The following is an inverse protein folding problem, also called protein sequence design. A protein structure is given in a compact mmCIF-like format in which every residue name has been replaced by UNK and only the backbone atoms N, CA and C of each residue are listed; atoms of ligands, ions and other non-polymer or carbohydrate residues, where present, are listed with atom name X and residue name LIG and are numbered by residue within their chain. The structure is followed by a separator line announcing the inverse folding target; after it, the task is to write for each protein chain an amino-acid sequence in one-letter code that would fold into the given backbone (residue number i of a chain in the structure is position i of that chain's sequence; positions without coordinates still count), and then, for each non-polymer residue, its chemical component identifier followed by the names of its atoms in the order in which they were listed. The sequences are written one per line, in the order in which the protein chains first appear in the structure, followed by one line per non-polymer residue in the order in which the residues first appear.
data_IF_788453841128
#
_entry.id   IF_788453841128
#
_cell.length_a   1.000
_cell.length_b   1.000
_cell.length_c   1.000
_cell.angle_alpha   90.00
_cell.angle_beta   90.00
_cell.angle_gamma   90.00
#
_symmetry.space_group_name_H-M   'P 1'
#
loop_
_entity.id
_entity.type
_entity.pdbx_description
1 polymer ?
#
# COMPACT_ATOMS: atom_id res chain seq x y z
N UNK A 1 7.52 41.31 58.77
CA UNK A 1 7.15 42.22 57.13
C UNK A 1 8.28 41.74 56.59
N UNK A 2 8.07 40.77 55.53
CA UNK A 2 9.07 39.97 54.88
C UNK A 2 8.95 40.55 53.37
N UNK A 3 10.18 40.78 52.81
CA UNK A 3 10.02 41.59 51.63
C UNK A 3 9.91 40.87 50.56
N UNK A 4 9.24 40.80 49.36
CA UNK A 4 9.16 40.18 48.47
C UNK A 4 10.21 40.71 47.22
N UNK A 5 11.14 40.22 47.38
CA UNK A 5 11.70 40.74 46.16
C UNK A 5 11.36 39.50 45.18
N UNK A 6 11.69 40.42 43.57
CA UNK A 6 11.50 39.44 42.43
C UNK A 6 9.93 39.40 41.87
N UNK A 7 9.67 40.55 41.00
CA UNK A 7 8.81 40.18 39.78
C UNK A 7 9.44 40.98 38.67
N UNK A 8 10.29 39.94 38.51
CA UNK A 8 10.88 40.14 37.04
C UNK A 8 9.94 39.48 35.85
N UNK A 9 9.37 40.59 34.64
CA UNK A 9 8.51 40.12 34.02
C UNK A 9 9.41 39.29 32.82
N UNK A 10 8.85 37.96 32.33
CA UNK A 10 9.36 37.64 31.41
C UNK A 10 10.05 38.52 29.93
N UNK A 11 11.15 38.00 29.80
CA UNK A 11 11.46 38.84 28.34
C UNK A 11 10.61 38.42 27.05
N UNK A 12 10.16 39.49 26.56
CA UNK A 12 9.58 39.27 25.53
C UNK A 12 10.42 39.51 24.65
N UNK A 13 10.82 37.83 23.83
CA UNK A 13 11.09 38.28 22.63
C UNK A 13 10.58 38.50 21.09
N UNK A 14 11.13 39.59 21.07
CA UNK A 14 10.30 39.90 19.51
C UNK A 14 9.92 39.42 18.26
N UNK A 15 8.52 38.72 18.03
CA UNK A 15 8.49 38.00 17.21
C UNK A 15 7.99 38.39 15.88
N UNK A 16 9.09 38.30 14.90
CA UNK A 16 8.72 38.51 13.84
C UNK A 16 9.94 38.05 13.02
N UNK A 17 9.90 37.51 11.62
CA UNK A 17 8.54 37.52 10.56
C UNK A 17 8.94 35.79 10.14
N UNK A 18 7.84 35.02 10.59
CA UNK A 18 7.58 34.01 10.14
C UNK A 18 6.75 33.36 9.54
N UNK A 19 5.94 34.43 8.88
CA UNK A 19 4.27 34.37 7.95
C UNK A 19 4.99 33.55 6.83
N UNK A 20 6.27 33.24 6.32
CA UNK A 20 6.46 32.55 4.54
C UNK A 20 7.47 31.64 5.03
N UNK A 21 7.62 30.94 6.06
CA UNK A 21 7.94 29.36 5.94
C UNK A 21 6.93 28.12 5.78
N UNK A 22 5.46 28.60 6.11
CA UNK A 22 4.45 27.51 6.13
C UNK A 22 4.29 27.02 4.70
N UNK A 23 4.90 28.67 3.43
CA UNK A 23 4.21 27.73 2.43
C UNK A 23 5.39 26.92 1.41
N UNK A 24 6.56 27.50 2.13
CA UNK A 24 7.62 26.40 1.32
C UNK A 24 8.19 25.21 1.62
N UNK A 25 7.42 24.69 2.54
CA UNK A 25 7.25 23.26 3.08
C UNK A 25 6.73 22.51 2.45
N UNK A 26 6.81 22.99 0.89
CA UNK A 26 6.09 21.99 -0.29
C UNK A 26 6.77 20.66 -0.17
N UNK A 27 8.15 20.60 0.95
CA UNK A 27 8.95 19.42 0.86
C UNK A 27 8.45 17.64 1.97
N UNK A 28 6.89 18.61 2.50
CA UNK A 28 6.17 17.54 3.24
C UNK A 28 5.15 16.92 2.91
N UNK A 29 4.49 17.26 1.68
CA UNK A 29 3.68 16.52 0.72
C UNK A 29 2.57 17.31 0.71
N UNK A 30 1.86 17.29 -0.23
CA UNK A 30 0.47 18.37 -0.29
C UNK A 30 -0.11 17.96 0.39
N UNK A 31 -1.23 18.73 1.26
CA UNK A 31 -2.06 18.90 1.88
C UNK A 31 -3.32 17.26 1.28
N UNK A 32 -3.64 16.34 2.51
CA UNK A 32 -4.20 15.30 1.85
C UNK A 32 -5.55 15.47 1.05
N UNK A 33 -5.89 15.58 -0.42
CA UNK A 33 -7.37 16.36 -0.63
C UNK A 33 -8.38 15.54 -0.58
N UNK A 34 -8.37 13.90 0.26
CA UNK A 34 -9.63 13.56 0.58
C UNK A 34 -8.86 12.67 2.18
N UNK A 35 -9.09 13.26 3.58
CA UNK A 35 -8.67 12.79 4.72
C UNK A 35 -10.06 12.32 5.16
N UNK A 36 -9.80 11.12 5.86
CA UNK A 36 -10.66 10.17 6.41
C UNK A 36 -11.55 11.14 7.64
N UNK A 37 -13.05 11.29 7.68
CA UNK A 37 -13.63 12.04 8.07
C UNK A 37 -13.49 11.55 9.54
N UNK A 38 -12.78 10.72 10.43
CA UNK A 38 -12.56 10.29 12.23
C UNK A 38 -11.45 11.47 11.85
N UNK A 39 -10.57 11.80 11.14
CA UNK A 39 -9.11 12.06 11.01
C UNK A 39 -9.74 13.97 11.09
N UNK A 40 -10.35 14.78 10.20
CA UNK A 40 -11.28 15.56 9.86
C UNK A 40 -11.33 16.02 11.39
N UNK A 41 -12.63 15.19 11.77
CA UNK A 41 -13.10 15.21 13.37
C UNK A 41 -12.09 15.70 14.33
N UNK A 42 -11.13 14.96 14.43
CA UNK A 42 -9.79 15.36 15.28
C UNK A 42 -9.03 16.50 14.94
N UNK A 43 -8.66 17.23 13.44
CA UNK A 43 -8.34 18.28 13.24
C UNK A 43 -8.88 19.33 14.23
N UNK A 44 -10.56 19.35 14.14
CA UNK A 44 -11.58 20.09 13.91
C UNK A 44 -11.32 20.61 15.82
N UNK A 45 -11.14 19.34 16.46
CA UNK A 45 -11.05 19.39 17.57
C UNK A 45 -9.88 19.74 18.22
N UNK A 46 -8.77 19.47 17.63
CA UNK A 46 -7.48 19.70 18.48
C UNK A 46 -7.30 21.62 17.69
N UNK A 47 -7.63 21.57 17.06
CA UNK A 47 -7.76 23.75 16.58
C UNK A 47 -8.37 23.82 18.05
N UNK A 48 -9.54 23.89 18.01
CA UNK A 48 -11.15 24.15 19.05
C UNK A 48 -10.09 23.89 20.90
N UNK A 49 -8.97 23.00 20.70
CA UNK A 49 -8.34 22.71 22.16
C UNK A 49 -7.19 23.79 22.16
N UNK A 50 -6.89 24.19 21.04
CA UNK A 50 -5.73 25.38 21.04
C UNK A 50 -6.48 26.03 21.11
N UNK A 51 -7.38 26.56 20.45
CA UNK A 51 -8.33 28.11 20.56
C UNK A 51 -8.49 28.55 22.30
N UNK A 52 -8.99 27.30 23.29
CA UNK A 52 -9.38 27.58 24.26
C UNK A 52 -8.05 27.69 25.26
N UNK A 53 -7.10 26.75 24.64
CA UNK A 53 -5.57 27.18 25.62
C UNK A 53 -4.86 28.59 25.02
N UNK A 54 -5.51 29.23 24.07
CA UNK A 54 -4.60 30.40 23.57
C UNK A 54 -5.47 31.44 24.61
N UNK A 55 -6.67 31.53 24.29
CA UNK A 55 -7.49 32.44 25.15
C UNK A 55 -7.34 32.51 26.85
N UNK A 56 -7.11 31.26 27.31
CA UNK A 56 -6.44 30.92 28.94
C UNK A 56 -4.65 31.75 28.85
N UNK A 57 -4.38 31.65 28.28
CA UNK A 57 -2.90 32.03 28.11
C UNK A 57 -2.93 33.98 27.72
N UNK A 58 -3.51 34.47 26.83
CA UNK A 58 -3.42 35.62 26.44
C UNK A 58 -4.56 36.31 26.87
N UNK A 59 -5.35 36.03 27.25
CA UNK A 59 -6.39 36.87 28.33
C UNK A 59 -7.54 37.08 26.83
N UNK A 60 -7.87 38.63 27.06
CA UNK A 60 -9.05 38.96 26.50
C UNK A 60 -8.32 40.17 25.26
N UNK A 61 -7.19 40.47 24.65
CA UNK A 61 -6.86 41.45 23.93
C UNK A 61 -5.41 41.25 23.16
N UNK A 62 -5.37 39.58 22.71
CA UNK A 62 -3.94 39.16 22.22
C UNK A 62 -3.71 39.87 20.63
N UNK A 63 -2.63 40.34 20.60
CA UNK A 63 -1.85 40.90 19.72
C UNK A 63 -2.13 40.22 17.99
N UNK A 64 -2.10 38.62 18.24
CA UNK A 64 -2.19 37.78 17.45
C UNK A 64 -3.67 36.68 17.34
N UNK A 65 -4.25 36.24 16.43
CA UNK A 65 -4.84 35.21 16.68
C UNK A 65 -4.83 33.84 17.02
N UNK A 66 -5.18 32.74 17.26
CA UNK A 66 -5.00 31.41 17.64
C UNK A 66 -4.44 30.97 16.36
N UNK A 67 -5.59 31.31 15.29
CA UNK A 67 -5.80 30.60 13.89
C UNK A 67 -4.12 30.45 13.57
N UNK A 68 -3.90 32.42 13.48
CA UNK A 68 -2.21 32.70 13.10
C UNK A 68 -1.17 31.92 13.49
N UNK A 69 -1.16 31.17 14.99
CA UNK A 69 -0.41 30.59 15.86
C UNK A 69 -0.37 29.10 15.06
N UNK A 70 -1.68 28.38 15.11
CA UNK A 70 -1.90 26.94 15.27
C UNK A 70 -2.91 27.30 14.17
N UNK A 71 -3.34 26.98 12.95
CA UNK A 71 -4.10 26.86 12.32
C UNK A 71 -4.51 25.63 12.08
N UNK A 72 -6.13 25.37 11.08
CA UNK A 72 -6.84 24.33 11.27
C UNK A 72 -5.97 22.98 10.12
N UNK A 73 -4.78 23.70 9.05
CA UNK A 73 -4.02 22.96 8.37
C UNK A 73 -2.92 22.49 9.42
N UNK A 74 -2.49 22.96 10.31
CA UNK A 74 -1.48 22.42 11.21
C UNK A 74 -1.78 21.27 11.76
N UNK A 75 -3.28 21.30 12.51
CA UNK A 75 -3.94 20.48 12.68
C UNK A 75 -4.21 19.23 11.73
N UNK A 76 -4.60 19.43 10.84
CA UNK A 76 -4.58 18.10 9.73
C UNK A 76 -3.02 17.53 9.57
N UNK A 77 -2.04 18.33 9.52
CA UNK A 77 -0.91 18.01 9.57
C UNK A 77 -0.64 16.80 10.90
N UNK A 78 -0.64 17.11 12.08
CA UNK A 78 -0.89 16.47 12.97
C UNK A 78 -1.71 14.77 13.28
N UNK A 79 -2.91 15.21 13.04
CA UNK A 79 -4.18 15.08 12.53
C UNK A 79 -3.46 13.50 11.65
N UNK A 80 -3.32 13.71 10.23
CA UNK A 80 -3.00 12.90 9.44
C UNK A 80 -1.48 12.03 9.56
N UNK A 81 -0.39 12.64 10.11
CA UNK A 81 0.57 11.57 10.72
C UNK A 81 1.07 10.99 12.40
N UNK A 82 -0.51 10.66 12.51
CA UNK A 82 -0.33 10.39 13.99
C UNK A 82 -0.26 9.34 14.24
N UNK A 83 0.04 8.41 13.56
CA UNK A 83 0.72 6.81 13.43
C UNK A 83 2.32 6.85 13.98
N UNK A 84 2.59 8.33 13.52
CA UNK A 84 3.97 7.78 13.60
C UNK A 84 4.47 9.11 14.97
N UNK A 85 3.24 9.84 15.11
CA UNK A 85 3.73 10.61 16.68
C UNK A 85 3.61 9.86 17.88
N UNK A 86 4.99 9.28 18.18
CA UNK A 86 5.22 8.61 19.67
C UNK A 86 5.84 9.94 20.93
N UNK A 87 6.48 11.31 20.05
CA UNK A 87 6.90 12.48 21.25
C UNK A 87 6.72 13.90 20.85
N UNK A 88 6.49 14.50 22.21
CA UNK A 88 6.11 15.68 22.07
C UNK A 88 7.29 16.55 20.68
N UNK A 89 8.45 15.68 20.77
CA UNK A 89 9.11 17.03 19.46
C UNK A 89 9.03 16.46 18.30
N UNK A 90 8.34 15.29 18.33
CA UNK A 90 7.65 15.00 17.09
C UNK A 90 6.71 16.48 16.65
N UNK A 91 5.64 16.88 17.43
CA UNK A 91 4.70 17.42 17.22
C UNK A 91 5.33 19.00 17.44
N UNK A 92 6.72 19.14 17.95
CA UNK A 92 7.02 20.34 18.02
C UNK A 92 8.03 20.67 16.92
N UNK A 93 8.29 19.19 16.01
CA UNK A 93 9.31 19.72 14.67
C UNK A 93 7.67 19.70 13.55
N UNK A 94 6.68 19.42 13.48
CA UNK A 94 5.33 19.11 12.94
C UNK A 94 4.49 20.87 12.61
N UNK A 95 4.65 21.46 14.07
CA UNK A 95 4.46 23.06 14.22
C UNK A 95 5.08 24.24 13.49
N UNK A 96 6.66 23.58 12.60
CA UNK A 96 7.44 24.55 12.87
C UNK A 96 8.76 25.00 13.86
N UNK A 97 8.53 24.39 15.22
CA UNK A 97 9.97 24.11 16.19
C UNK A 97 9.63 25.13 16.88
N UNK A 98 8.90 26.12 16.62
CA UNK A 98 8.47 27.58 17.64
C UNK A 98 7.12 27.08 18.11
N UNK A 99 7.24 27.32 19.68
CA UNK A 99 5.88 27.20 20.16
C UNK A 99 5.68 27.93 21.50
N UNK A 100 4.62 28.33 21.99
CA UNK A 100 4.25 28.91 22.99
C UNK A 100 4.38 27.94 24.37
N UNK A 101 5.08 28.10 25.58
CA UNK A 101 4.88 27.18 26.43
C UNK A 101 3.42 26.64 26.89
N UNK A 102 3.79 25.66 26.53
CA UNK A 102 2.88 24.34 27.17
C UNK A 102 1.86 24.00 26.06
N UNK A 103 1.89 24.45 24.62
CA UNK A 103 1.11 24.16 23.66
C UNK A 103 1.84 22.46 23.12
N UNK A 104 2.95 22.70 23.03
CA UNK A 104 3.30 21.07 22.85
C UNK A 104 3.01 20.26 23.65
N UNK A 105 2.26 20.33 24.88
CA UNK A 105 2.26 19.37 26.00
C UNK A 105 0.66 19.00 25.63
N UNK A 106 -0.05 19.96 25.35
CA UNK A 106 -1.45 20.09 25.47
C UNK A 106 -1.74 19.51 23.93
N UNK A 107 -1.43 19.50 22.87
CA UNK A 107 -1.65 19.20 21.60
C UNK A 107 -0.85 17.60 22.19
N UNK A 108 -0.08 17.31 22.50
CA UNK A 108 0.47 15.74 22.78
C UNK A 108 -0.29 14.82 23.59
N UNK A 109 -0.85 15.26 24.11
CA UNK A 109 -2.07 14.75 25.51
C UNK A 109 -3.23 14.89 24.48
N UNK A 110 -3.75 16.06 23.62
CA UNK A 110 -4.89 15.79 22.91
C UNK A 110 -5.01 14.56 21.66
N UNK A 111 -3.42 14.21 20.93
CA UNK A 111 -3.13 13.13 20.21
C UNK A 111 -3.06 11.83 20.75
N UNK A 112 -2.77 11.95 22.29
CA UNK A 112 -2.44 10.51 23.17
C UNK A 112 -4.17 10.07 23.60
N UNK A 113 -4.95 10.46 23.96
CA UNK A 113 -6.32 10.89 24.55
C UNK A 113 -7.00 10.58 23.17
N UNK A 114 -7.20 11.04 21.83
CA UNK A 114 -7.82 10.65 20.65
C UNK A 114 -6.90 9.20 20.56
N UNK A 115 -5.78 8.63 20.25
CA UNK A 115 -5.34 7.38 20.08
C UNK A 115 -5.98 6.20 20.60
N UNK A 116 -5.91 6.57 22.36
CA UNK A 116 -6.74 5.72 23.05
C UNK A 116 -8.09 5.23 23.22
N UNK A 117 -8.93 6.29 22.09
CA UNK A 117 -10.24 5.96 22.25
C UNK A 117 -10.45 5.54 21.09
N UNK A 118 -11.95 4.74 21.28
CA UNK A 118 -12.24 3.77 20.43
C UNK A 118 -12.52 4.20 19.01
N UNK A 119 -13.16 5.49 18.70
CA UNK A 119 -13.14 6.05 17.81
C UNK A 119 -11.67 5.66 16.69
N UNK A 120 -10.92 6.20 17.28
CA UNK A 120 -9.26 5.80 16.30
C UNK A 120 -8.94 4.38 16.24
N UNK A 121 -9.35 3.62 17.28
CA UNK A 121 -8.96 1.96 16.72
C UNK A 121 -9.73 1.74 15.95
N UNK A 122 -10.85 1.83 16.12
CA UNK A 122 -12.14 1.09 14.94
C UNK A 122 -11.61 1.98 13.52
N UNK A 123 -10.77 3.23 13.22
CA UNK A 123 -10.37 3.57 12.36
C UNK A 123 -9.17 2.90 11.94
N UNK A 124 -8.16 2.77 12.58
CA UNK A 124 -7.16 1.44 11.91
C UNK A 124 -7.19 0.56 12.16
N UNK A 125 -8.53 -0.17 12.54
CA UNK A 125 -8.72 -1.76 12.79
C UNK A 125 -9.38 -1.92 11.07
N UNK A 126 -10.40 -1.06 10.72
CA UNK A 126 -10.93 -0.85 9.20
C UNK A 126 -9.87 -0.86 8.36
N UNK A 127 -8.92 0.20 8.72
CA UNK A 127 -7.91 0.34 7.85
C UNK A 127 -6.84 -0.57 7.48
N UNK A 128 -6.41 -1.28 8.48
CA UNK A 128 -5.70 -2.91 8.30
C UNK A 128 -6.66 -3.77 7.83
N UNK A 129 -8.14 -4.12 7.88
CA UNK A 129 -8.99 -5.26 7.50
C UNK A 129 -9.17 -4.65 5.68
N UNK A 130 -8.83 -3.44 5.61
CA UNK A 130 -8.91 -3.52 4.10
C UNK A 130 -7.77 -3.56 3.21
N UNK A 131 -6.67 -3.70 3.72
CA UNK A 131 -5.22 -3.68 3.27
C UNK A 131 -5.39 -5.30 3.31
N UNK A 132 -5.53 -6.16 4.34
CA UNK A 132 -5.64 -7.46 4.29
C UNK A 132 -6.48 -8.23 3.70
N UNK A 133 -7.54 -7.15 3.02
CA UNK A 133 -8.60 -7.57 2.44
C UNK A 133 -7.77 -7.75 0.90
N UNK A 134 -6.91 -6.44 0.76
CA UNK A 134 -6.00 -6.16 -1.04
C UNK A 134 -5.08 -7.14 -0.93
N UNK A 135 -4.52 -7.42 0.17
CA UNK A 135 -3.31 -8.59 0.06
C UNK A 135 -4.23 -10.06 -0.46
N UNK A 136 -5.16 -10.78 0.17
CA UNK A 136 -6.13 -11.65 -0.08
C UNK A 136 -6.00 -11.88 -1.48
N UNK A 137 -7.09 -10.81 -2.31
CA UNK A 137 -7.51 -10.92 -3.50
C UNK A 137 -6.20 -10.54 -4.37
N UNK A 138 -5.37 -10.16 -4.14
CA UNK A 138 -4.48 -10.21 -4.97
C UNK A 138 -3.60 -11.78 -5.04
N UNK A 139 -3.02 -12.22 -3.59
CA UNK A 139 -2.89 -13.89 -3.82
C UNK A 139 -4.26 -14.53 -4.97
N UNK A 140 -5.04 -14.70 -4.32
CA UNK A 140 -5.63 -15.00 -5.37
C UNK A 140 -5.53 -15.46 -6.75
N UNK A 141 -6.05 -13.87 -7.24
CA UNK A 141 -5.61 -13.74 -8.78
C UNK A 141 -4.52 -14.47 -9.02
N UNK A 142 -2.85 -14.24 -8.05
CA UNK A 142 -1.64 -14.41 -8.75
C UNK A 142 -1.81 -16.41 -8.48
N UNK A 143 -1.89 -16.86 -7.92
CA UNK A 143 -2.72 -18.18 -7.46
C UNK A 143 -3.56 -18.75 -9.18
N UNK A 144 -4.38 -17.64 -9.43
CA UNK A 144 -5.52 -18.09 -10.31
C UNK A 144 -4.55 -18.15 -12.07
N UNK A 145 -3.81 -17.15 -12.36
CA UNK A 145 -2.82 -16.88 -13.16
C UNK A 145 -1.70 -17.95 -12.94
N UNK A 146 -0.88 -19.05 -12.06
CA UNK A 146 -0.24 -19.37 -11.84
C UNK A 146 -0.82 -21.12 -12.38
N UNK A 147 -2.32 -21.08 -11.79
CA UNK A 147 -2.85 -22.32 -12.15
C UNK A 147 -3.20 -22.77 -13.54
N UNK A 148 -3.88 -21.31 -14.12
CA UNK A 148 -4.21 -21.02 -15.41
C UNK A 148 -2.83 -21.94 -16.46
N UNK A 149 -1.53 -20.77 -15.97
CA UNK A 149 -0.16 -21.38 -16.82
C UNK A 149 0.26 -22.94 -16.89
N UNK A 150 -0.29 -23.19 -15.41
CA UNK A 150 0.26 -24.69 -15.14
C UNK A 150 -0.58 -25.73 -16.16
N UNK A 151 -1.83 -25.28 -16.08
CA UNK A 151 -3.16 -25.87 -16.68
C UNK A 151 -3.28 -25.96 -18.13
N UNK A 152 -2.48 -24.77 -18.96
CA UNK A 152 -2.22 -24.88 -20.38
C UNK A 152 -0.62 -25.69 -21.05
N UNK A 153 0.42 -25.49 -19.70
CA UNK A 153 1.04 -26.12 -19.67
C UNK A 153 1.15 -27.83 -20.17
N UNK A 154 0.28 -28.53 -18.96
CA UNK A 154 -0.06 -29.64 -19.01
C UNK A 154 -1.18 -30.31 -20.38
N UNK A 155 -1.80 -29.19 -20.92
CA UNK A 155 -2.80 -29.17 -22.03
C UNK A 155 -1.94 -29.96 -23.40
N UNK A 156 -0.80 -28.84 -23.65
CA UNK A 156 0.08 -28.70 -24.58
C UNK A 156 0.59 -30.10 -24.27
N UNK A 157 1.81 -30.43 -23.31
CA UNK A 157 2.11 -31.82 -22.90
C UNK A 157 1.31 -32.93 -23.37
N UNK A 158 0.24 -32.79 -22.95
CA UNK A 158 -0.88 -33.80 -23.73
C UNK A 158 -1.22 -34.13 -24.44
N UNK A 159 -1.54 -33.05 -25.45
CA UNK A 159 -1.50 -32.86 -26.66
C UNK A 159 -0.65 -32.99 -27.97
N UNK A 160 0.95 -32.89 -27.15
CA UNK A 160 2.43 -33.18 -27.85
C UNK A 160 2.58 -34.84 -27.58
N UNK A 161 2.09 -35.52 -26.52
CA UNK A 161 2.29 -37.14 -26.04
C UNK A 161 1.15 -37.64 -27.00
N UNK A 162 0.19 -37.21 -27.32
CA UNK A 162 -1.03 -37.91 -27.84
C UNK A 162 -0.94 -37.72 -29.64
N UNK A 163 0.05 -36.77 -30.12
CA UNK A 163 0.40 -36.49 -31.56
C UNK A 163 1.81 -37.49 -31.24
N UNK A 164 2.32 -37.69 -30.99
CA UNK A 164 3.64 -38.42 -30.60
C UNK A 164 2.96 -40.10 -30.93
N UNK A 165 2.27 -40.46 -30.20
CA UNK A 165 1.28 -41.95 -29.89
C UNK A 165 0.89 -42.17 -31.27
N UNK A 166 0.48 -40.83 -32.11
CA UNK A 166 -0.32 -41.64 -33.29
C UNK A 166 0.72 -41.63 -34.46
N UNK A 167 1.65 -40.26 -34.27
CA UNK A 167 2.95 -41.07 -35.23
C UNK A 167 3.13 -42.14 -34.99
N UNK A 168 3.74 -42.53 -34.01
CA UNK A 168 4.29 -44.04 -33.66
C UNK A 168 2.98 -45.21 -34.71
N UNK A 169 2.45 -45.13 -34.21
CA UNK A 169 0.98 -46.52 -34.92
C UNK A 169 1.04 -46.09 -36.18
N UNK A 170 0.95 -44.82 -36.69
CA UNK A 170 0.72 -44.65 -38.01
C UNK A 170 2.43 -45.23 -38.48
N UNK A 171 3.08 -44.79 -38.18
CA UNK A 171 4.55 -45.15 -39.00
C UNK A 171 5.03 -46.73 -38.78
N UNK A 172 4.25 -47.36 -37.66
CA UNK A 172 4.49 -48.63 -37.26
C UNK A 172 3.16 -49.20 -38.31
N UNK A 173 2.13 -49.04 -38.78
CA UNK A 173 1.28 -49.40 -39.87
C UNK A 173 2.02 -49.58 -41.56
N UNK A 174 2.74 -48.22 -41.48
CA UNK A 174 3.15 -48.09 -42.68
C UNK A 174 4.79 -48.69 -42.99
N UNK A 175 4.89 -49.61 -41.68
CA UNK A 175 5.90 -50.61 -41.68
C UNK A 175 5.17 -51.69 -42.25
N UNK A 176 4.69 -51.88 -41.67
CA UNK A 176 3.61 -53.94 -41.57
C UNK A 176 3.20 -53.76 -43.23
N UNK A 177 2.54 -52.59 -43.75
CA UNK A 177 2.07 -52.60 -45.07
C UNK A 177 3.27 -52.99 -46.19
N UNK A 178 4.20 -52.18 -45.80
CA UNK A 178 5.52 -52.21 -46.64
C UNK A 178 6.20 -53.75 -46.93
N UNK A 179 6.00 -54.45 -45.37
CA UNK A 179 6.41 -56.03 -45.34
C UNK A 179 5.55 -57.18 -45.90
N UNK A 180 4.35 -56.20 -45.54
CA UNK A 180 3.34 -57.14 -46.23
C UNK A 180 3.86 -56.95 -48.70
N UNK A 181 3.68 -55.90 -48.43
CA UNK A 181 3.75 -55.85 -50.31
C UNK A 181 4.94 -56.41 -50.57
N UNK A 182 6.40 -56.36 -49.86
CA UNK A 182 7.12 -57.23 -50.47
C UNK A 182 7.42 -58.57 -50.42
N UNK A 183 5.97 -59.41 -49.30
CA UNK A 183 6.65 -60.44 -49.34
C UNK A 183 5.04 -60.81 -50.62
N UNK A 184 4.34 -60.28 -51.21
CA UNK A 184 3.84 -60.47 -52.28
C UNK A 184 4.39 -60.06 -53.55
N UNK A 185 5.75 -59.39 -53.54
CA UNK A 185 6.17 -58.78 -54.72
C UNK A 185 7.25 -60.37 -54.75
N UNK A 186 7.98 -61.13 -53.72
CA UNK A 186 8.97 -61.79 -53.88
C UNK A 186 8.36 -62.83 -54.30
N UNK A 187 6.66 -63.43 -53.70
CA UNK A 187 5.72 -64.63 -54.27
C UNK A 187 5.87 -65.00 -55.15
N UNK A 188 5.40 -63.15 -56.37
CA UNK A 188 5.17 -63.85 -57.41
C UNK A 188 6.24 -63.61 -58.80
N UNK A 189 7.73 -63.08 -58.03
CA UNK A 189 9.00 -63.10 -58.55
C UNK A 189 9.19 -64.96 -58.45
N UNK A 190 9.07 -65.71 -57.25
CA UNK A 190 9.19 -66.92 -57.25
C UNK A 190 8.56 -67.84 -58.07
N UNK A 191 7.18 -67.71 -58.05
CA UNK A 191 6.09 -68.02 -59.27
C UNK A 191 6.46 -67.50 -60.55
N UNK A 192 6.96 -66.69 -60.87
CA UNK A 192 7.52 -66.05 -62.13
C UNK A 192 8.71 -66.99 -62.93
N UNK A 193 9.73 -67.32 -61.90
CA UNK A 193 10.73 -68.00 -61.65
C UNK A 193 10.46 -69.31 -62.23
N UNK A 194 9.41 -70.03 -61.78
CA UNK A 194 9.38 -71.39 -61.74
C UNK A 194 8.43 -71.66 -62.42
N UNK A 195 7.57 -70.77 -63.27
CA UNK A 195 7.26 -70.61 -64.82
C UNK A 195 8.31 -70.85 -65.62
N UNK A 196 9.54 -69.74 -65.46
CA UNK A 196 10.55 -69.66 -66.60
C UNK A 196 11.30 -71.26 -66.73
N UNK A 197 11.72 -71.84 -65.63
CA UNK A 197 12.57 -72.89 -65.43
C UNK A 197 11.69 -74.18 -65.81
N UNK A 198 10.33 -74.23 -66.05
CA UNK A 198 9.39 -75.78 -66.87
C UNK A 198 8.60 -74.88 -67.70
N UNK A 199 9.55 -74.21 -68.99
CA UNK A 199 8.54 -74.02 -70.15
C UNK A 199 8.41 -75.64 -70.72
N UNK A 200 6.88 -75.62 -70.86
CA UNK A 200 5.59 -76.63 -71.77
C UNK A 200 6.32 -76.72 -72.90
#
# INVERSE_FOLDING_TARGET
MVLLSELNPPVVNPVGPMLRKLAETEKLGGFPKNMDPTLVAFANHLSEQFNNFFKIHMGNDPKYNAEELFGIESAKCIAHGMKDLTTREHIRKMIGGESMTGQVNMLFECVKTFRSGDTYQEYIRKAREAHDDLIRRMDAINENIANKKTQKLKEQQDRAREKEVAAEIKAQRLRDDAIRLAGFRAQRQAEALEQSENPN
#
